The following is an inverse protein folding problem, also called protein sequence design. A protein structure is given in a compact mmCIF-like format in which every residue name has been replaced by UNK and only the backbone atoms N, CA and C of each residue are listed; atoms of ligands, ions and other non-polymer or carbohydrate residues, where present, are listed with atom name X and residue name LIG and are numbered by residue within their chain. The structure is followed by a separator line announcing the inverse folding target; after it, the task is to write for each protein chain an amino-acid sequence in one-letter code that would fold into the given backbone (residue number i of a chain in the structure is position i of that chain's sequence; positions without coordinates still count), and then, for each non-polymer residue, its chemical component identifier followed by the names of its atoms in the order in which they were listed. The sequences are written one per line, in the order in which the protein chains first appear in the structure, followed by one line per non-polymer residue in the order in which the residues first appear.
data_IF_216212775597
#
_entry.id   IF_216212775597
#
_cell.length_a   1.000
_cell.length_b   1.000
_cell.length_c   1.000
_cell.angle_alpha   90.00
_cell.angle_beta   90.00
_cell.angle_gamma   90.00
#
_symmetry.space_group_name_H-M   'P 1'
#
loop_
_entity.id
_entity.type
_entity.pdbx_description
1 polymer ?
#
# COMPACT_ATOMS: atom_id res chain seq x y z
N UNK A 1 6.85 35.50 -41.50
CA UNK A 1 6.64 34.60 -41.83
C UNK A 1 7.94 34.02 -41.05
N UNK A 2 7.50 33.05 -39.47
CA UNK A 2 8.61 32.22 -38.99
C UNK A 2 8.14 31.06 -38.97
N UNK A 3 8.00 30.25 -39.15
CA UNK A 3 7.77 28.59 -39.06
C UNK A 3 8.99 27.70 -37.99
N UNK A 4 8.09 26.83 -37.19
CA UNK A 4 8.68 25.76 -36.93
C UNK A 4 9.13 26.21 -35.30
N UNK A 5 8.35 25.80 -34.30
CA UNK A 5 9.02 25.00 -32.97
C UNK A 5 8.83 23.88 -33.13
N UNK A 6 9.39 22.84 -33.36
CA UNK A 6 9.21 21.63 -33.07
C UNK A 6 8.93 20.98 -31.46
N UNK A 7 8.24 20.87 -31.16
CA UNK A 7 8.05 20.10 -29.90
C UNK A 7 8.44 19.05 -29.55
N UNK A 8 10.01 18.86 -30.04
CA UNK A 8 10.33 17.24 -29.31
C UNK A 8 9.91 16.39 -27.83
N UNK A 9 8.73 15.81 -28.49
CA UNK A 9 8.29 14.90 -27.57
C UNK A 9 9.23 13.89 -27.42
N UNK A 10 9.72 14.10 -26.16
CA UNK A 10 10.49 13.15 -26.11
C UNK A 10 9.87 11.42 -26.27
N UNK A 11 10.70 10.66 -27.16
CA UNK A 11 10.45 9.16 -27.65
C UNK A 11 10.02 8.65 -26.29
N UNK A 12 10.75 8.75 -25.71
CA UNK A 12 10.52 7.59 -24.20
C UNK A 12 9.17 8.40 -23.49
N UNK A 13 8.78 9.28 -23.70
CA UNK A 13 7.42 9.82 -22.94
C UNK A 13 6.46 8.69 -24.10
N UNK A 14 6.39 8.99 -25.73
CA UNK A 14 5.57 8.34 -26.46
C UNK A 14 5.23 6.39 -26.28
N UNK A 15 6.73 6.21 -26.28
CA UNK A 15 6.66 4.43 -25.49
C UNK A 15 6.26 4.34 -24.18
N UNK A 16 6.07 4.69 -23.34
CA UNK A 16 5.15 5.08 -22.14
C UNK A 16 3.84 5.06 -22.34
N UNK A 17 3.59 6.18 -22.89
CA UNK A 17 2.13 6.17 -23.24
C UNK A 17 1.57 4.87 -24.26
N UNK A 18 2.15 4.42 -24.84
CA UNK A 18 1.62 3.62 -25.91
C UNK A 18 1.77 2.22 -25.20
N UNK A 19 2.61 2.00 -24.21
CA UNK A 19 2.45 0.83 -23.36
C UNK A 19 1.89 0.83 -22.15
N UNK A 20 1.05 1.98 -22.07
CA UNK A 20 -0.19 2.10 -20.90
C UNK A 20 -1.05 1.85 -21.86
N UNK A 21 -1.32 2.42 -23.03
CA UNK A 21 -2.63 2.22 -23.91
C UNK A 21 -2.50 0.86 -24.39
N UNK A 22 -1.71 0.27 -24.91
CA UNK A 22 -1.22 -1.19 -25.75
C UNK A 22 -1.81 -2.65 -25.37
N UNK A 23 -3.10 -2.35 -24.77
CA UNK A 23 -3.56 -3.57 -23.99
C UNK A 23 -3.82 -4.51 -25.33
N UNK A 24 -2.93 -6.15 -24.58
CA UNK A 24 -2.78 -7.05 -24.96
C UNK A 24 -3.77 -7.56 -26.16
N UNK A 25 -2.83 -8.28 -27.52
CA UNK A 25 -3.27 -9.59 -28.04
C UNK A 25 -2.69 -10.50 -28.21
N UNK A 26 -2.85 -11.85 -27.92
CA UNK A 26 -2.17 -13.11 -27.90
C UNK A 26 -2.11 -13.79 -28.98
N UNK A 27 -0.63 -14.38 -28.91
CA UNK A 27 -0.46 -15.77 -30.12
C UNK A 27 0.89 -16.19 -29.60
N UNK A 28 0.31 -17.56 -29.76
CA UNK A 28 1.01 -18.89 -29.18
C UNK A 28 2.68 -18.90 -29.82
N UNK A 29 3.59 -19.00 -28.90
CA UNK A 29 4.18 -20.73 -28.79
C UNK A 29 5.63 -20.76 -27.83
N UNK A 30 5.77 -21.57 -27.04
CA UNK A 30 7.05 -22.20 -25.86
C UNK A 30 8.05 -22.20 -27.25
N UNK A 31 9.28 -21.41 -26.24
CA UNK A 31 10.62 -23.27 -25.71
C UNK A 31 10.77 -22.62 -24.56
N UNK A 32 10.96 -23.76 -23.74
CA UNK A 32 11.72 -24.07 -22.05
C UNK A 32 12.96 -23.13 -22.25
N UNK A 33 13.23 -22.23 -21.42
CA UNK A 33 14.37 -22.12 -20.48
C UNK A 33 13.95 -21.99 -19.07
N UNK A 34 14.80 -23.10 -18.60
CA UNK A 34 15.21 -23.12 -17.14
C UNK A 34 15.87 -21.59 -16.65
N UNK A 35 14.85 -20.44 -16.68
CA UNK A 35 15.71 -19.61 -15.89
C UNK A 35 14.99 -19.47 -14.74
N UNK A 36 15.95 -19.59 -13.62
CA UNK A 36 15.95 -19.80 -12.15
C UNK A 36 15.11 -18.30 -12.07
N UNK A 37 13.97 -18.87 -11.95
CA UNK A 37 12.93 -17.56 -12.21
C UNK A 37 13.57 -16.90 -10.54
N UNK A 38 13.17 -15.65 -10.89
CA UNK A 38 12.36 -15.09 -9.22
C UNK A 38 11.30 -15.12 -9.03
N UNK A 39 11.38 -16.57 -8.60
CA UNK A 39 10.24 -16.62 -7.33
C UNK A 39 10.91 -16.66 -6.25
N UNK A 40 10.77 -15.40 -6.40
CA UNK A 40 10.20 -14.50 -4.92
C UNK A 40 8.91 -14.53 -4.90
N UNK A 41 7.89 -15.59 -5.36
CA UNK A 41 6.88 -15.81 -4.39
C UNK A 41 7.50 -15.43 -2.74
N UNK A 42 7.87 -14.66 -2.32
CA UNK A 42 8.05 -14.16 -0.73
C UNK A 42 6.42 -14.07 -0.86
N UNK A 43 5.19 -15.03 -0.83
CA UNK A 43 4.01 -15.00 0.07
C UNK A 43 4.58 -14.14 1.39
N UNK A 44 4.48 -12.70 1.74
CA UNK A 44 4.77 -12.58 2.33
C UNK A 44 3.78 -13.30 3.30
N UNK A 45 3.67 -13.40 5.04
CA UNK A 45 2.28 -14.00 5.70
C UNK A 45 1.47 -12.86 5.19
N UNK A 46 -0.03 -13.65 5.52
CA UNK A 46 -1.02 -13.82 4.76
C UNK A 46 -1.27 -11.88 5.21
N UNK A 47 -1.10 -11.51 6.26
CA UNK A 47 -1.15 -10.26 7.55
C UNK A 47 -0.09 -9.79 8.07
N UNK A 48 1.45 -10.64 7.43
CA UNK A 48 2.97 -9.68 7.76
C UNK A 48 2.80 -8.31 8.39
N UNK A 49 2.12 -7.32 7.93
CA UNK A 49 2.17 -5.71 8.19
C UNK A 49 0.64 -5.44 8.14
N UNK A 50 -0.18 -5.61 7.61
CA UNK A 50 -1.47 -5.26 6.75
C UNK A 50 -2.34 -4.73 8.10
N UNK A 51 -2.42 -3.22 8.06
CA UNK A 51 -3.81 -2.83 9.06
C UNK A 51 -4.66 -3.50 9.43
N UNK A 52 -5.40 -3.94 8.21
CA UNK A 52 -6.91 -4.46 8.75
C UNK A 52 -6.90 -6.10 9.52
N UNK A 53 -5.38 -6.74 9.22
CA UNK A 53 -5.46 -7.97 9.81
C UNK A 53 -4.73 -7.66 11.42
N UNK A 54 -4.32 -6.29 11.80
CA UNK A 54 -4.07 -6.07 13.02
C UNK A 54 -5.01 -5.54 13.82
N UNK A 55 -6.00 -4.95 13.16
CA UNK A 55 -7.34 -4.64 13.72
C UNK A 55 -7.98 -5.21 14.32
N UNK A 56 -8.10 -6.36 13.40
CA UNK A 56 -8.58 -7.58 13.70
C UNK A 56 -7.90 -8.14 15.02
N UNK A 57 -6.63 -8.29 15.11
CA UNK A 57 -5.99 -8.55 15.84
C UNK A 57 -6.18 -8.28 17.67
N UNK A 58 -6.53 -6.76 17.34
CA UNK A 58 -6.66 -5.99 18.64
C UNK A 58 -8.41 -6.32 19.46
N UNK A 59 -8.94 -7.34 18.24
CA UNK A 59 -10.59 -6.62 18.89
C UNK A 59 -11.27 -6.38 18.67
N UNK A 60 -11.00 -5.07 18.18
CA UNK A 60 -12.02 -3.79 18.50
C UNK A 60 -13.27 -4.06 17.59
N UNK A 61 -14.04 -3.66 18.55
CA UNK A 61 -15.98 -3.78 18.30
C UNK A 61 -16.28 -3.57 16.82
N UNK A 62 -16.72 -4.76 16.39
CA UNK A 62 -17.19 -4.69 14.92
C UNK A 62 -17.78 -3.69 14.32
N UNK A 63 -18.67 -2.49 15.07
CA UNK A 63 -18.77 -1.41 14.82
C UNK A 63 -18.01 -0.39 15.16
N UNK A 64 -16.65 -0.11 15.86
CA UNK A 64 -16.07 0.90 15.60
C UNK A 64 -14.85 0.07 14.44
N UNK A 65 -14.67 -1.17 14.31
CA UNK A 65 -13.67 -1.45 13.05
C UNK A 65 -14.12 -1.07 12.04
N UNK A 66 -14.66 -0.66 11.24
CA UNK A 66 -14.97 -0.24 9.87
C UNK A 66 -14.76 0.89 10.14
N UNK A 67 -15.38 2.19 11.03
CA UNK A 67 -14.65 3.57 11.45
C UNK A 67 -13.32 3.68 11.49
N UNK A 68 -12.81 2.85 12.01
CA UNK A 68 -11.19 2.72 12.81
C UNK A 68 -10.43 2.61 11.04
N UNK A 69 -10.50 1.59 10.57
CA UNK A 69 -9.85 1.09 9.49
C UNK A 69 -10.36 2.51 8.61
N UNK A 70 -11.23 3.34 8.42
CA UNK A 70 -11.34 4.19 6.93
C UNK A 70 -10.68 5.43 7.32
N UNK A 71 -10.97 5.73 8.71
CA UNK A 71 -9.73 6.92 9.23
C UNK A 71 -8.55 6.62 8.95
N UNK A 72 -8.03 5.47 9.26
CA UNK A 72 -6.65 4.93 9.14
C UNK A 72 -6.38 4.80 7.91
N UNK A 73 -6.81 4.04 7.02
CA UNK A 73 -6.30 4.37 5.39
C UNK A 73 -6.18 5.50 4.97
N UNK A 74 -7.91 6.31 4.91
CA UNK A 74 -7.65 7.65 4.60
C UNK A 74 -6.38 8.66 5.05
N UNK A 75 -5.85 8.28 6.36
CA UNK A 75 -4.48 8.68 6.53
C UNK A 75 -3.22 8.62 5.98
N UNK A 76 -3.63 6.92 5.60
CA UNK A 76 -2.03 6.61 4.90
C UNK A 76 -1.31 5.61 6.15
N UNK A 77 -2.03 5.11 6.87
CA UNK A 77 -2.14 4.19 8.09
C UNK A 77 -2.31 3.09 7.32
N UNK A 78 -1.36 2.42 6.17
CA UNK A 78 -1.31 1.20 5.60
C UNK A 78 -0.93 0.10 6.51
N UNK A 79 -0.27 0.09 7.41
CA UNK A 79 1.04 -0.91 8.26
C UNK A 79 0.63 -0.18 9.77
N UNK A 80 0.57 -1.63 10.71
CA UNK A 80 0.79 -1.43 12.23
C UNK A 80 2.11 -1.59 12.37
N UNK A 81 3.17 -1.10 11.83
CA UNK A 81 4.39 -0.90 11.56
C UNK A 81 4.95 0.61 12.26
N UNK A 82 3.64 1.21 11.36
CA UNK A 82 3.97 2.71 11.66
C UNK A 82 3.88 3.31 13.09
N UNK A 83 2.95 2.62 13.85
CA UNK A 83 3.07 3.08 15.94
C UNK A 83 3.86 2.66 16.17
N UNK A 84 4.63 2.08 15.46
CA UNK A 84 6.27 1.72 16.59
C UNK A 84 7.39 2.91 16.34
N UNK A 85 6.75 3.77 15.20
CA UNK A 85 7.71 4.78 14.55
C UNK A 85 8.03 5.83 15.94
N UNK A 86 9.35 6.15 16.20
CA UNK A 86 9.51 7.35 16.93
C UNK A 86 8.89 8.61 16.75
N UNK A 87 8.31 8.60 15.53
CA UNK A 87 8.04 10.46 14.58
C UNK A 87 6.91 9.91 14.61
N UNK A 88 6.33 8.99 15.45
CA UNK A 88 4.76 9.28 15.30
C UNK A 88 4.30 9.97 16.62
N UNK A 89 3.37 11.15 16.54
CA UNK A 89 3.36 11.12 18.14
C UNK A 89 1.65 11.17 18.16
N UNK A 90 1.51 10.24 19.43
CA UNK A 90 0.11 9.73 19.63
C UNK A 90 -1.28 10.69 19.91
N UNK A 91 -0.33 12.13 20.30
CA UNK A 91 -1.06 13.36 19.95
C UNK A 91 -2.04 13.50 18.26
N UNK A 92 -1.10 13.44 17.31
CA UNK A 92 -1.24 13.39 15.83
C UNK A 92 -2.12 12.44 15.28
N UNK A 93 -1.96 11.32 16.06
CA UNK A 93 -3.31 10.06 15.86
C UNK A 93 -4.23 10.15 16.51
N UNK A 94 -4.49 11.04 17.30
CA UNK A 94 -5.90 11.57 18.39
C UNK A 94 -6.50 12.57 17.51
N UNK A 95 -5.93 13.58 16.92
CA UNK A 95 -6.91 14.07 16.34
C UNK A 95 -7.06 13.82 15.16
N UNK A 96 -6.98 12.54 14.75
CA UNK A 96 -7.68 11.72 14.05
C UNK A 96 -8.94 11.83 14.05
N UNK A 97 -9.67 11.73 15.20
CA UNK A 97 -11.20 11.51 15.80
C UNK A 97 -11.82 10.31 16.79
N UNK A 98 -10.41 9.03 16.46
CA UNK A 98 -10.32 7.99 16.80
C UNK A 98 -10.71 7.81 18.81
N UNK A 99 -11.44 6.92 19.14
CA UNK A 99 -11.47 7.04 20.95
C UNK A 99 -9.88 6.96 21.42
N UNK A 100 -10.04 7.35 22.27
CA UNK A 100 -8.93 7.13 23.59
C UNK A 100 -8.67 5.32 23.82
N UNK A 101 -9.32 4.66 23.84
CA UNK A 101 -9.56 3.61 23.98
C UNK A 101 -8.70 2.91 23.24
N UNK A 102 -9.33 2.86 21.57
CA UNK A 102 -8.85 2.19 20.54
C UNK A 102 -7.36 3.06 20.28
N UNK A 103 -7.19 4.21 20.04
CA UNK A 103 -5.41 4.90 20.35
C UNK A 103 -4.81 3.99 21.25
N UNK A 104 -5.16 3.97 22.63
CA UNK A 104 -3.85 3.10 23.62
C UNK A 104 -4.13 1.75 23.00
N UNK A 105 -5.13 1.32 22.76
CA UNK A 105 -4.60 -0.25 21.97
C UNK A 105 -4.13 -0.61 20.62
N UNK A 106 -4.03 0.71 20.00
CA UNK A 106 -2.85 0.74 18.46
C UNK A 106 -1.29 0.77 18.82
N UNK A 107 -1.10 1.27 20.11
CA UNK A 107 0.23 1.39 19.98
C UNK A 107 0.76 0.44 20.98
N UNK A 108 0.06 0.34 21.75
CA UNK A 108 0.46 -0.79 23.23
C UNK A 108 0.37 -2.20 22.50
N UNK A 109 0.09 -2.14 21.73
CA UNK A 109 0.36 -3.70 21.27
C UNK A 109 1.15 -4.44 20.04
N UNK A 110 1.49 -3.25 19.20
CA UNK A 110 2.22 -3.16 18.03
C UNK A 110 3.46 -4.42 18.23
N UNK A 111 3.88 -4.47 19.35
CA UNK A 111 5.42 -5.27 19.37
C UNK A 111 4.12 -6.69 19.87
N UNK A 112 3.17 -7.19 20.64
CA UNK A 112 2.44 -8.27 20.46
C UNK A 112 2.07 -8.66 18.93
N UNK A 113 2.32 -8.06 18.25
CA UNK A 113 1.45 -8.59 16.50
C UNK A 113 2.14 -8.46 16.19
N UNK A 114 4.01 -8.27 15.55
CA UNK A 114 5.30 -8.35 14.93
C UNK A 114 5.74 -9.99 15.76
#
# INVERSE_FOLDING_TARGET
MATTSTSAVNDLNIQLLAALLGGRKQGDMTPTISRTGCNSTLSSPPNEANIEGYIDFLGISYQDKEYTLEILLANGFHSHKVFKSVGLARLEVKELGLTRGVLTMLFDNVSKYD
#
